data_IF_859259052086
#
_entry.id   IF_859259052086
#
_cell.length_a   1.000
_cell.length_b   1.000
_cell.length_c   1.000
_cell.angle_alpha   90.00
_cell.angle_beta   90.00
_cell.angle_gamma   90.00
#
_symmetry.space_group_name_H-M   'P 1'
#
loop_
_entity.id
_entity.type
_entity.pdbx_description
1 polymer ?
#
# COMPACT_ATOMS: atom_id res chain seq x y z
N UNK A 1 -8.56 19.26 -22.21
CA UNK A 1 -7.52 19.03 -20.99
C UNK A 1 -7.70 17.61 -21.94
N UNK A 2 -6.21 17.33 -22.25
CA UNK A 2 -6.63 15.49 -22.60
C UNK A 2 -7.28 14.93 -21.95
N UNK A 3 -7.74 14.17 -22.36
CA UNK A 3 -8.32 12.59 -21.73
C UNK A 3 -7.44 11.98 -21.32
N UNK A 4 -6.94 11.59 -20.18
CA UNK A 4 -6.27 10.97 -19.82
C UNK A 4 -6.67 9.54 -19.64
N UNK A 5 -5.01 8.75 -20.46
CA UNK A 5 -5.68 7.29 -20.09
C UNK A 5 -5.90 6.56 -19.40
N UNK A 6 -6.99 5.49 -19.79
CA UNK A 6 -6.95 4.13 -18.91
C UNK A 6 -5.62 3.64 -17.92
N UNK A 7 -4.50 3.35 -18.22
CA UNK A 7 -3.21 2.96 -17.42
C UNK A 7 -3.20 4.23 -16.63
N UNK A 8 -2.57 5.57 -16.85
CA UNK A 8 -2.64 6.75 -16.33
C UNK A 8 -3.83 6.69 -15.37
N UNK A 9 -4.82 6.91 -15.24
CA UNK A 9 -5.87 7.14 -13.96
C UNK A 9 -5.11 5.84 -13.53
N UNK A 10 -5.44 4.88 -13.47
CA UNK A 10 -4.94 3.58 -12.87
C UNK A 10 -3.45 3.28 -11.92
N UNK A 11 -2.32 3.99 -12.84
CA UNK A 11 -1.11 4.35 -11.83
C UNK A 11 -1.46 5.25 -11.09
N UNK A 12 -2.63 6.52 -10.95
CA UNK A 12 -2.46 7.62 -9.86
C UNK A 12 -3.35 6.46 -8.70
N UNK A 13 -4.26 5.49 -8.94
CA UNK A 13 -4.95 4.84 -8.02
C UNK A 13 -3.87 3.62 -7.34
N UNK A 14 -3.13 3.43 -8.15
CA UNK A 14 -1.90 2.59 -7.37
C UNK A 14 -1.15 3.17 -6.78
N UNK A 15 -0.58 4.38 -6.77
CA UNK A 15 -0.06 5.57 -6.20
C UNK A 15 -0.77 5.90 -4.69
N UNK A 16 -1.72 5.84 -4.79
CA UNK A 16 -2.52 5.97 -3.32
C UNK A 16 -2.44 5.07 -2.57
N UNK A 17 -3.27 3.78 -3.38
CA UNK A 17 -3.17 2.50 -2.63
C UNK A 17 -1.84 2.16 -1.77
N UNK A 18 -0.22 2.44 -2.74
CA UNK A 18 1.13 2.03 -2.04
C UNK A 18 1.32 3.49 -0.54
N UNK A 19 0.43 4.04 -0.51
CA UNK A 19 0.75 5.01 0.69
C UNK A 19 -0.21 5.03 1.36
N UNK A 20 -1.47 3.99 0.93
CA UNK A 20 -1.89 3.90 2.33
C UNK A 20 -1.71 2.46 2.99
N UNK A 21 -1.12 1.66 2.28
CA UNK A 21 -0.11 0.31 2.43
C UNK A 21 0.79 0.79 3.56
N UNK A 22 1.74 2.10 3.22
CA UNK A 22 2.68 2.15 3.78
C UNK A 22 2.18 3.33 4.76
N UNK A 23 1.04 3.78 4.94
CA UNK A 23 0.88 4.19 6.50
C UNK A 23 0.21 2.73 7.62
N UNK A 24 -0.77 2.18 7.14
CA UNK A 24 -0.76 0.88 8.26
C UNK A 24 0.86 0.11 8.40
N UNK A 25 1.74 -0.08 7.36
CA UNK A 25 2.79 -0.69 7.76
C UNK A 25 3.50 0.23 8.74
N UNK A 26 3.41 1.41 8.70
CA UNK A 26 3.96 2.76 10.02
C UNK A 26 3.29 2.40 11.04
N UNK A 27 1.41 2.04 11.23
CA UNK A 27 0.95 1.75 12.14
C UNK A 27 1.85 0.75 13.08
N UNK A 28 1.44 -0.52 12.24
CA UNK A 28 2.05 -1.69 12.78
C UNK A 28 3.69 -1.33 13.60
N UNK A 29 4.07 -0.89 13.04
CA UNK A 29 6.11 -0.05 13.58
C UNK A 29 5.66 0.29 14.97
N UNK A 30 4.76 1.26 14.69
CA UNK A 30 4.53 2.07 15.70
C UNK A 30 3.58 1.51 17.33
N UNK A 31 3.14 0.55 16.82
CA UNK A 31 2.07 -0.68 17.55
C UNK A 31 3.43 -1.90 18.36
N UNK A 32 4.17 -2.26 17.81
CA UNK A 32 5.08 -2.78 17.63
C UNK A 32 6.21 -2.26 18.92
N UNK A 33 6.61 -0.93 18.62
CA UNK A 33 7.71 -0.54 19.25
C UNK A 33 6.73 -0.19 20.57
N UNK A 34 5.20 0.16 20.64
CA UNK A 34 4.72 0.31 22.03
C UNK A 34 4.48 -0.83 22.65
N UNK A 35 4.37 -2.02 22.69
CA UNK A 35 4.36 -3.01 22.61
C UNK A 35 5.28 -3.52 23.56
N UNK A 36 6.87 -3.54 22.59
CA UNK A 36 7.93 -3.63 23.40
C UNK A 36 8.65 -2.52 24.60
N UNK A 37 7.89 -1.28 24.91
CA UNK A 37 8.27 -0.47 26.02
C UNK A 37 6.88 -0.88 26.82
N UNK A 38 6.21 -2.01 26.83
CA UNK A 38 5.29 -2.20 27.51
C UNK A 38 5.80 -3.58 28.39
N UNK A 39 6.25 -4.32 27.59
CA UNK A 39 7.37 -5.47 27.76
C UNK A 39 7.91 -5.08 28.81
N UNK A 40 9.14 -4.02 28.28
CA UNK A 40 10.36 -3.70 28.99
C UNK A 40 9.97 -2.91 30.36
N UNK A 41 8.81 -2.57 30.41
CA UNK A 41 8.05 -1.67 31.79
C UNK A 41 8.35 -3.37 32.56
N UNK A 42 7.00 -4.15 31.94
CA UNK A 42 7.07 -5.32 32.61
C UNK A 42 7.83 -6.29 33.35
N UNK A 43 8.88 -6.47 32.78
CA UNK A 43 10.29 -6.56 33.36
C UNK A 43 10.63 -5.99 34.28
N UNK A 44 10.87 -4.76 34.34
CA UNK A 44 11.50 -3.94 35.35
C UNK A 44 10.61 -3.87 36.59
N UNK A 45 8.98 -4.37 36.33
CA UNK A 45 8.46 -4.64 37.37
C UNK A 45 8.63 -5.72 38.05
N UNK A 46 8.89 -6.95 37.29
CA UNK A 46 8.94 -8.49 37.74
C UNK A 46 10.48 -8.00 38.76
N UNK A 47 11.43 -7.87 38.47
CA UNK A 47 12.68 -7.25 39.28
C UNK A 47 12.66 -6.70 40.15
N UNK A 48 11.74 -5.64 40.17
CA UNK A 48 11.29 -4.88 41.12
C UNK A 48 10.61 -5.74 42.47
N UNK A 49 9.50 -6.72 42.24
CA UNK A 49 8.95 -7.71 42.27
C UNK A 49 10.03 -8.63 43.23
N UNK A 50 10.87 -9.10 42.62
CA UNK A 50 11.79 -9.92 42.74
C UNK A 50 12.87 -9.81 43.63
N UNK A 51 12.72 -8.11 44.19
CA UNK A 51 14.06 -8.04 44.94
C UNK A 51 14.15 -8.21 46.22
N UNK A 52 15.26 -8.13 47.21
CA UNK A 52 15.37 -8.40 48.19
C UNK A 52 15.48 -7.19 49.32
N UNK A 53 15.64 -5.46 48.52
CA UNK A 53 15.75 -4.48 49.09
C UNK A 53 14.35 -4.22 49.74
N UNK A 54 14.31 -3.87 50.94
CA UNK A 54 13.24 -3.19 52.10
C UNK A 54 12.36 -2.84 51.49
N UNK A 55 13.11 -1.09 50.58
CA UNK A 55 12.02 -0.43 50.17
C UNK A 55 11.23 -1.07 48.82
N UNK A 56 11.55 -2.15 47.75
CA UNK A 56 10.78 -2.65 46.93
C UNK A 56 9.89 -3.59 47.61
N UNK A 57 10.40 -4.34 48.63
CA UNK A 57 9.52 -5.39 49.63
C UNK A 57 8.35 -4.79 49.63
N UNK A 58 8.31 -3.36 50.78
CA UNK A 58 7.05 -2.80 51.23
C UNK A 58 6.25 -1.97 50.11
N UNK A 59 6.49 -1.96 48.82
CA UNK A 59 5.61 -1.58 47.74
C UNK A 59 5.10 -2.96 46.70
N UNK A 60 5.43 -4.12 47.21
CA UNK A 60 5.32 -5.36 46.44
C UNK A 60 3.44 -5.28 46.06
N UNK A 61 2.95 -5.05 46.63
CA UNK A 61 0.90 -5.50 46.15
C UNK A 61 1.15 -4.28 45.21
N UNK A 62 1.59 -2.84 45.08
CA UNK A 62 1.34 -1.63 44.02
C UNK A 62 2.10 -2.17 42.73
N UNK A 63 3.55 -3.12 42.89
CA UNK A 63 4.37 -3.52 41.73
C UNK A 63 3.32 -4.81 41.19
N UNK A 64 2.54 -5.62 42.11
CA UNK A 64 1.90 -6.42 41.09
C UNK A 64 0.52 -5.75 40.75
N UNK A 65 -0.13 -4.97 41.05
CA UNK A 65 -1.13 -3.80 40.28
C UNK A 65 -0.72 -3.20 39.15
N UNK A 66 0.51 -2.55 39.30
CA UNK A 66 1.16 -2.51 38.07
C UNK A 66 1.15 -3.26 37.21
N UNK A 67 1.99 -4.09 37.35
CA UNK A 67 1.94 -4.98 36.25
C UNK A 67 0.70 -5.89 36.17
N UNK A 68 -0.70 -6.01 36.78
CA UNK A 68 -1.65 -6.69 36.12
C UNK A 68 -1.78 -5.22 35.00
N UNK A 69 -2.49 -4.00 34.88
CA UNK A 69 -2.31 -2.71 34.27
C UNK A 69 -1.46 -3.21 32.86
N UNK A 70 0.12 -3.54 32.89
CA UNK A 70 0.95 -3.17 31.62
C UNK A 70 0.35 -4.85 31.29
N UNK A 71 -0.15 -5.71 31.60
CA UNK A 71 -0.26 -7.26 31.03
C UNK A 71 -1.62 -7.02 30.59
N UNK A 72 -2.82 -6.51 30.81
CA UNK A 72 -3.90 -6.05 30.35
C UNK A 72 -3.08 -5.20 28.71
N UNK A 73 -2.62 -3.92 28.76
CA UNK A 73 -2.14 -3.19 27.90
C UNK A 73 -1.64 -4.13 26.87
N UNK A 74 -0.53 -4.87 27.13
CA UNK A 74 -0.23 -5.79 26.02
C UNK A 74 -1.14 -6.43 25.63
N UNK A 75 -1.98 -7.55 26.05
CA UNK A 75 -3.17 -7.97 25.86
C UNK A 75 -3.82 -7.03 24.56
N UNK A 76 -4.30 -5.49 24.76
CA UNK A 76 -4.89 -5.05 24.00
C UNK A 76 -4.42 -4.26 22.92
N UNK A 77 -2.99 -4.16 22.94
CA UNK A 77 -2.46 -3.62 22.02
C UNK A 77 -1.53 -5.08 21.20
N UNK A 78 -1.53 -6.52 21.80
CA UNK A 78 -1.45 -7.51 20.58
C UNK A 78 -2.92 -7.89 19.74
N UNK A 79 -4.01 -7.49 20.39
CA UNK A 79 -5.27 -7.46 19.61
C UNK A 79 -5.14 -6.41 18.19
N UNK A 80 -4.72 -5.08 18.92
CA UNK A 80 -4.57 -4.21 17.71
C UNK A 80 -3.53 -4.30 16.68
N UNK A 81 -2.67 -4.84 17.73
CA UNK A 81 -1.79 -5.06 16.27
C UNK A 81 -2.03 -6.31 15.14
N UNK A 82 -3.20 -7.11 15.44
CA UNK A 82 -3.17 -8.28 14.65
C UNK A 82 -4.12 -8.00 13.42
N UNK A 83 -4.65 -6.46 13.90
CA UNK A 83 -5.77 -6.04 13.27
C UNK A 83 -5.50 -5.18 12.29
N UNK A 84 -3.79 -4.75 12.51
CA UNK A 84 -3.24 -3.28 11.68
C UNK A 84 -2.91 -4.56 11.15
N UNK A 85 -2.22 -5.84 11.23
CA UNK A 85 -1.61 -7.13 10.21
C UNK A 85 -2.10 -7.17 9.34
N UNK A 86 -3.83 -7.22 9.95
CA UNK A 86 -4.31 -7.69 8.64
C UNK A 86 -4.69 -6.94 7.38
N UNK A 87 -4.74 -5.16 8.23
CA UNK A 87 -5.00 -3.99 7.26
C UNK A 87 -3.40 -4.61 6.21
N UNK A 88 -2.63 -3.99 6.93
CA UNK A 88 -1.06 -4.47 6.13
C UNK A 88 -1.35 -5.58 4.70
N UNK A 89 -1.78 -6.64 4.74
CA UNK A 89 -1.95 -7.34 3.76
C UNK A 89 -3.29 -7.47 3.12
N UNK A 90 -4.33 -6.10 3.30
CA UNK A 90 -5.28 -6.27 2.72
C UNK A 90 -5.22 -5.21 1.68
N UNK A 91 -4.50 -4.35 2.25
CA UNK A 91 -3.49 -3.20 1.21
C UNK A 91 -3.20 -3.32 0.54
N UNK A 92 -1.77 -4.18 0.99
CA UNK A 92 -0.71 -4.73 0.04
C UNK A 92 -1.42 -5.72 -1.26
N UNK A 93 -2.37 -6.61 -0.92
CA UNK A 93 -3.21 -7.18 -1.74
C UNK A 93 -4.01 -6.14 -3.09
N UNK A 94 -4.28 -5.33 -2.59
CA UNK A 94 -5.21 -4.41 -3.17
C UNK A 94 -4.37 -3.20 -4.37
N UNK A 95 -3.25 -3.15 -3.75
CA UNK A 95 -1.72 -2.73 -4.54
C UNK A 95 -1.65 -3.43 -5.67
N UNK A 96 -1.55 -4.56 -5.48
CA UNK A 96 -1.01 -5.65 -6.36
C UNK A 96 -1.52 -5.68 -7.46
N UNK A 97 -3.53 -5.87 -6.87
CA UNK A 97 -4.11 -6.42 -7.70
C UNK A 97 -4.03 -4.25 -8.98
N UNK A 98 -4.41 -3.60 -8.27
CA UNK A 98 -4.42 -2.45 -8.89
C UNK A 98 -3.11 -2.33 -9.91
N UNK A 99 -2.03 -2.02 -9.71
CA UNK A 99 -0.98 -2.31 -10.22
C UNK A 99 -1.24 -3.53 -11.38
N UNK A 100 -1.26 -4.98 -11.20
CA UNK A 100 -1.33 -6.01 -12.01
C UNK A 100 -2.85 -5.49 -13.81
N UNK A 101 -3.65 -4.55 -13.29
CA UNK A 101 -4.77 -3.70 -13.79
C UNK A 101 -4.04 -2.77 -14.85
N UNK A 102 -3.25 -1.95 -14.25
CA UNK A 102 -2.79 -0.80 -14.76
C UNK A 102 -1.32 -1.34 -15.74
N UNK A 103 -0.87 -2.52 -15.56
CA UNK A 103 0.03 -2.99 -16.83
C UNK A 103 -0.82 -3.75 -17.91
N UNK A 104 -2.20 -4.06 -17.45
CA UNK A 104 -2.99 -4.63 -18.67
C UNK A 104 -3.51 -3.57 -19.26
N UNK A 105 -4.25 -2.52 -18.87
CA UNK A 105 -4.29 -1.34 -19.22
C UNK A 105 -3.47 -0.51 -20.10
N UNK A 106 -2.28 -0.58 -19.53
CA UNK A 106 -1.18 -0.34 -20.40
C UNK A 106 -1.00 -1.26 -21.74
N UNK A 107 -0.35 -2.43 -21.65
CA UNK A 107 -0.53 -3.38 -22.71
C UNK A 107 -1.67 -2.90 -23.99
N UNK A 108 -2.97 -3.26 -23.40
CA UNK A 108 -4.24 -3.00 -24.29
C UNK A 108 -4.27 -1.87 -25.39
N UNK A 109 -3.46 -0.65 -23.88
CA UNK A 109 -3.00 0.77 -25.21
C UNK A 109 -2.33 1.39 -26.16
N UNK A 110 -0.91 0.63 -25.71
CA UNK A 110 -0.18 0.29 -26.67
C UNK A 110 -0.55 -0.77 -27.89
N UNK A 111 -1.03 -1.77 -27.68
CA UNK A 111 -1.56 -2.78 -28.97
C UNK A 111 -2.54 -1.46 -29.66
N UNK A 112 -3.42 -1.10 -29.42
CA UNK A 112 -4.51 -0.73 -30.13
C UNK A 112 -3.92 0.81 -30.77
N UNK A 113 -2.98 1.20 -30.05
CA UNK A 113 -1.86 2.09 -30.68
C UNK A 113 -1.06 1.65 -32.20
N UNK A 114 -0.43 0.84 -31.78
CA UNK A 114 0.14 -0.23 -33.05
C UNK A 114 -0.51 -0.77 -33.92
N UNK A 115 -1.41 -1.31 -33.90
CA UNK A 115 -2.56 -1.06 -34.72
C UNK A 115 -2.83 -0.05 -35.77
N UNK A 116 -3.43 0.96 -35.09
CA UNK A 116 -3.47 2.35 -35.35
C UNK A 116 -2.42 2.85 -36.29
N UNK A 117 -1.56 2.43 -36.10
CA UNK A 117 -0.12 3.10 -36.92
C UNK A 117 0.04 2.30 -37.75
N UNK A 118 -0.26 0.90 -37.76
CA UNK A 118 -0.49 -0.06 -39.04
C UNK A 118 -1.53 0.25 -40.13
N UNK A 119 -2.54 0.88 -39.28
CA UNK A 119 -3.65 1.25 -40.46
C UNK A 119 -3.47 3.27 -41.24
N UNK A 120 -2.66 3.59 -40.42
CA UNK A 120 -2.19 4.98 -40.94
C UNK A 120 -0.87 4.70 -42.05
N UNK A 121 0.13 3.42 -41.89
CA UNK A 121 1.15 3.24 -42.80
C UNK A 121 0.11 2.52 -44.35
N UNK A 122 -1.01 1.91 -44.14
CA UNK A 122 -1.56 1.23 -45.31
C UNK A 122 -2.19 2.25 -45.97
N UNK A 123 -3.15 3.48 -45.41
CA UNK A 123 -3.63 4.57 -45.96
C UNK A 123 -2.44 5.50 -46.20
N UNK A 124 -1.61 5.59 -45.92
CA UNK A 124 -0.11 6.28 -47.03
C UNK A 124 0.29 5.62 -47.95
N UNK A 125 0.62 4.78 -47.78
CA UNK A 125 0.77 3.75 -49.18
C UNK A 125 -0.05 3.61 -49.84
N UNK A 126 -1.96 3.78 -50.06
CA UNK A 126 -2.59 3.46 -50.53
C UNK A 126 -2.71 4.81 -51.52
N UNK A 127 -2.54 5.86 -50.64
CA UNK A 127 -2.79 7.55 -50.78
C UNK A 127 -1.89 7.67 -52.28
N UNK A 128 -0.61 7.30 -51.82
CA UNK A 128 0.81 7.23 -52.69
C UNK A 128 0.12 6.67 -54.24
N UNK A 129 -0.15 5.69 -54.07
CA UNK A 129 -0.53 4.56 -54.75
C UNK A 129 -1.83 4.52 -56.08
N UNK A 130 -2.53 5.49 -55.63
CA UNK A 130 -3.47 6.44 -55.93
C UNK A 130 -2.92 7.30 -56.58
N UNK A 131 -3.03 7.82 -58.12
CA UNK A 131 -2.90 9.34 -58.59
C UNK A 131 -4.08 9.80 -58.51
N UNK A 132 -3.82 10.72 -57.66
CA UNK A 132 -4.87 11.66 -57.55
C UNK A 132 -5.70 12.26 -58.84
N UNK A 133 -6.64 11.94 -59.35
CA UNK A 133 -7.58 12.26 -60.66
C UNK A 133 -7.08 12.85 -61.32
N UNK A 134 -6.76 13.01 -62.57
CA UNK A 134 -5.72 14.34 -63.50
C UNK A 134 -7.28 14.50 -64.65
N UNK A 135 -8.31 13.96 -64.37
CA UNK A 135 -9.74 14.30 -65.05
C UNK A 135 -10.88 15.32 -64.60
N UNK A 136 -9.66 16.17 -64.52
CA UNK A 136 -10.70 18.17 -64.94
C UNK A 136 -10.11 18.22 -66.02
N UNK A 137 -10.09 18.17 -67.20
CA UNK A 137 -10.24 19.05 -68.28
C UNK A 137 -11.88 20.01 -68.03
N UNK A 138 -12.09 21.27 -67.72
CA UNK A 138 -13.39 22.11 -67.81
C UNK A 138 -12.81 22.58 -70.01
N UNK A 139 -14.03 22.54 -70.19
CA UNK A 139 -14.17 22.78 -71.96
C UNK A 139 -13.22 24.22 -72.40
#
# INVERSE_FOLDING_TARGET
MAEKSRSEKLKRLVAVQRHLEQIAENELADTTRQRSEVVASMERVIDAIGSVDPVHMAFSIHYAERYGRLTLRDQQLEGIQTLIQMKVQQERTKADRLEEHMKDARELEIREADDTAVYDIIDQRFADTTPASSKVQKP
#
